data_IF_536558148344
#
_entry.id   IF_536558148344
#
_cell.length_a   1.000
_cell.length_b   1.000
_cell.length_c   1.000
_cell.angle_alpha   90.00
_cell.angle_beta   90.00
_cell.angle_gamma   90.00
#
_symmetry.space_group_name_H-M   'P 1'
#
loop_
_entity.id
_entity.type
_entity.pdbx_description
1 polymer ?
#
# COMPACT_ATOMS: atom_id res chain seq x y z
N UNK A 1 -30.34 10.65 5.05
CA UNK A 1 -31.59 9.35 6.28
C UNK A 1 -31.08 10.07 7.85
N UNK A 2 -31.87 9.97 8.52
CA UNK A 2 -31.66 10.23 10.11
C UNK A 2 -31.61 8.92 10.90
N UNK A 3 -31.76 8.26 11.78
CA UNK A 3 -31.81 7.01 12.67
C UNK A 3 -31.50 7.85 14.06
N UNK A 4 -31.92 6.58 15.07
CA UNK A 4 -31.58 6.77 16.28
C UNK A 4 -30.34 5.60 16.92
N UNK A 5 -29.70 5.74 17.91
CA UNK A 5 -29.11 4.83 18.23
C UNK A 5 -29.47 3.00 18.02
N UNK A 6 -30.67 2.63 18.32
CA UNK A 6 -30.89 1.52 17.81
C UNK A 6 -30.76 1.32 16.24
N UNK A 7 -31.47 2.03 15.76
CA UNK A 7 -31.10 1.84 14.28
C UNK A 7 -29.59 1.50 13.80
N UNK A 8 -28.64 2.34 14.34
CA UNK A 8 -27.03 2.49 14.41
C UNK A 8 -26.89 1.12 14.51
N UNK A 9 -27.17 0.72 15.39
CA UNK A 9 -26.98 -0.82 16.12
C UNK A 9 -27.14 -1.83 15.41
N UNK A 10 -28.37 -1.58 14.83
CA UNK A 10 -28.81 -2.74 14.48
C UNK A 10 -28.12 -3.07 13.22
N UNK A 11 -27.39 -1.90 12.43
CA UNK A 11 -26.54 -1.94 10.70
C UNK A 11 -25.50 -2.02 10.91
N UNK A 12 -24.91 -1.96 12.25
CA UNK A 12 -23.41 -2.14 12.52
C UNK A 12 -23.42 -3.70 12.81
N UNK A 13 -24.23 -4.02 13.59
CA UNK A 13 -24.38 -6.50 14.39
C UNK A 13 -24.69 -6.82 13.02
N UNK A 14 -25.58 -5.90 11.77
CA UNK A 14 -25.81 -6.76 10.42
C UNK A 14 -24.89 -6.45 9.34
N UNK A 15 -23.70 -5.52 9.50
CA UNK A 15 -22.67 -5.38 9.13
C UNK A 15 -22.69 -4.52 7.93
N UNK A 16 -23.69 -3.98 8.07
CA UNK A 16 -24.65 -3.06 6.96
C UNK A 16 -24.79 -3.63 5.94
N UNK A 17 -25.61 -5.15 5.95
CA UNK A 17 -26.17 -5.70 5.13
C UNK A 17 -26.75 -5.57 3.58
N UNK A 18 -27.29 -4.00 3.62
CA UNK A 18 -27.44 -3.75 2.70
C UNK A 18 -26.57 -2.98 1.12
N UNK A 19 -25.97 -3.22 1.50
CA UNK A 19 -24.36 -3.29 0.23
C UNK A 19 -24.42 -4.76 -0.08
N UNK A 20 -24.16 -5.73 0.49
CA UNK A 20 -24.68 -6.83 -0.43
C UNK A 20 -25.91 -7.04 -0.87
N UNK A 21 -26.58 -6.11 -0.43
CA UNK A 21 -28.06 -6.82 -1.29
C UNK A 21 -28.19 -5.54 -2.68
N UNK A 22 -27.64 -4.30 -2.49
CA UNK A 22 -26.95 -3.56 -3.98
C UNK A 22 -26.32 -4.36 -4.79
N UNK A 23 -24.77 -5.26 -3.69
CA UNK A 23 -24.18 -6.40 -5.15
C UNK A 23 -24.92 -6.56 -5.61
N UNK A 24 -25.52 -7.30 -5.18
CA UNK A 24 -26.74 -8.86 -5.62
C UNK A 24 -27.95 -8.47 -6.24
N UNK A 25 -28.00 -7.11 -6.85
CA UNK A 25 -28.93 -6.69 -7.55
C UNK A 25 -29.12 -7.18 -8.68
N UNK A 26 -30.30 -7.75 -8.81
CA UNK A 26 -30.39 -7.95 -10.74
C UNK A 26 -31.47 -7.52 -11.46
N UNK A 27 -31.68 -7.13 -12.47
CA UNK A 27 -32.36 -6.19 -13.56
C UNK A 27 -32.81 -7.84 -14.62
N UNK A 28 -33.86 -8.42 -14.03
CA UNK A 28 -34.33 -9.61 -14.64
C UNK A 28 -33.35 -10.36 -13.98
N UNK A 29 -33.09 -11.25 -15.01
CA UNK A 29 -32.04 -12.59 -14.80
C UNK A 29 -30.62 -12.05 -14.73
N UNK A 30 -30.38 -10.85 -15.38
CA UNK A 30 -29.12 -9.77 -15.47
C UNK A 30 -28.05 -9.25 -14.15
N UNK A 31 -27.03 -9.81 -13.71
CA UNK A 31 -26.76 -8.98 -12.80
C UNK A 31 -26.39 -7.60 -13.20
N UNK A 32 -26.44 -6.66 -12.34
CA UNK A 32 -26.17 -5.13 -12.69
C UNK A 32 -25.35 -4.68 -11.88
N UNK A 33 -23.65 -4.52 -12.20
CA UNK A 33 -22.43 -4.17 -11.58
C UNK A 33 -23.05 -2.64 -10.88
N UNK A 34 -23.72 -2.72 -10.02
CA UNK A 34 -24.12 -1.09 -8.73
C UNK A 34 -23.11 -1.81 -7.49
N UNK A 35 -22.72 -0.46 -6.92
CA UNK A 35 -21.93 -1.18 -5.65
C UNK A 35 -22.66 -0.04 -4.51
N UNK A 36 -22.69 0.55 -3.17
CA UNK A 36 -23.09 1.30 -2.44
C UNK A 36 -22.02 1.66 -1.41
N UNK A 37 -21.98 3.46 -1.49
CA UNK A 37 -20.74 3.84 -0.46
C UNK A 37 -21.86 4.09 0.28
N UNK A 38 -21.80 4.05 2.20
CA UNK A 38 -22.91 4.78 3.09
C UNK A 38 -21.14 5.18 4.09
N UNK A 39 -21.64 6.61 4.41
CA UNK A 39 -21.30 7.65 5.09
C UNK A 39 -21.84 7.58 6.52
N UNK A 40 -21.97 7.46 7.58
CA UNK A 40 -22.61 7.52 8.84
C UNK A 40 -21.99 8.84 9.58
N UNK A 41 -22.41 9.38 10.62
CA UNK A 41 -22.01 10.76 11.31
C UNK A 41 -23.04 10.60 12.96
N UNK A 42 -22.11 10.25 13.71
CA UNK A 42 -22.29 10.13 15.20
C UNK A 42 -21.49 11.31 15.86
N UNK A 43 -22.53 12.45 16.55
CA UNK A 43 -21.99 13.39 17.18
C UNK A 43 -23.00 14.32 18.41
N UNK A 44 -22.48 15.11 19.17
CA UNK A 44 -23.35 15.98 20.23
C UNK A 44 -24.51 16.44 19.69
N UNK A 45 -24.74 16.88 18.37
CA UNK A 45 -25.46 17.69 17.57
C UNK A 45 -25.58 17.26 15.99
N UNK A 46 -26.59 17.33 15.43
CA UNK A 46 -27.60 17.42 14.37
C UNK A 46 -26.13 17.56 13.07
N UNK A 47 -25.54 19.02 13.59
CA UNK A 47 -24.85 19.40 12.84
C UNK A 47 -23.03 18.68 13.10
N UNK A 48 -22.76 18.44 13.79
CA UNK A 48 -21.50 17.47 14.07
C UNK A 48 -21.95 16.41 13.30
N UNK A 49 -23.25 15.88 13.65
CA UNK A 49 -23.20 14.05 12.87
C UNK A 49 -23.59 14.75 11.68
N UNK A 50 -23.92 15.72 10.80
CA UNK A 50 -24.04 16.12 9.31
C UNK A 50 -22.67 15.95 8.76
N UNK A 51 -21.50 16.83 9.31
CA UNK A 51 -19.91 16.90 9.34
C UNK A 51 -19.23 15.52 9.40
N UNK A 52 -19.64 14.70 10.19
CA UNK A 52 -19.20 13.13 10.14
C UNK A 52 -19.88 12.69 9.39
N UNK A 53 -20.75 12.79 9.02
CA UNK A 53 -21.38 11.73 8.11
C UNK A 53 -20.67 12.05 5.99
N UNK A 54 -20.33 13.05 6.35
CA UNK A 54 -19.93 13.67 5.30
C UNK A 54 -18.57 12.89 4.71
N UNK A 55 -17.53 13.20 6.36
CA UNK A 55 -16.16 12.84 6.49
C UNK A 55 -16.28 11.12 6.38
N UNK A 56 -17.24 10.89 7.02
CA UNK A 56 -17.09 9.34 6.55
C UNK A 56 -17.21 8.06 5.34
N UNK A 57 -18.40 9.21 4.69
CA UNK A 57 -18.82 8.87 3.34
C UNK A 57 -17.68 9.49 2.14
N UNK A 58 -16.82 10.46 2.54
CA UNK A 58 -15.40 10.78 1.86
C UNK A 58 -14.48 9.62 1.86
N UNK A 59 -14.36 9.20 3.40
CA UNK A 59 -13.63 7.53 3.81
C UNK A 59 -13.92 6.62 2.69
N UNK A 60 -15.46 6.75 2.71
CA UNK A 60 -15.91 5.17 2.48
C UNK A 60 -15.69 5.66 0.62
N UNK A 61 -15.65 6.39 -0.31
CA UNK A 61 -15.44 6.53 -1.49
C UNK A 61 -13.82 6.67 -1.57
N UNK A 62 -12.92 7.11 -1.14
CA UNK A 62 -11.46 7.16 -1.47
C UNK A 62 -10.97 6.13 -1.20
N UNK A 63 -11.44 5.04 -0.72
CA UNK A 63 -11.24 3.34 -0.17
C UNK A 63 -11.71 2.96 -1.27
N UNK A 64 -12.20 3.10 -2.59
CA UNK A 64 -12.77 2.50 -3.71
C UNK A 64 -14.28 2.12 -3.23
N UNK A 65 -15.09 2.72 -2.45
CA UNK A 65 -16.19 2.27 -2.36
C UNK A 65 -16.64 1.10 -1.86
N UNK A 66 -18.14 0.57 -2.09
CA UNK A 66 -19.06 -0.68 -2.01
C UNK A 66 -18.20 -0.89 -0.29
N UNK A 67 -18.67 -0.05 0.57
CA UNK A 67 -18.67 0.03 2.07
C UNK A 67 -19.20 1.19 2.69
N UNK A 68 -19.77 0.52 4.29
CA UNK A 68 -19.91 1.61 4.97
C UNK A 68 -18.74 2.35 5.87
N UNK A 69 -19.07 3.55 6.63
CA UNK A 69 -17.63 4.02 7.42
C UNK A 69 -18.78 4.82 8.10
N UNK A 70 -19.00 4.49 9.72
CA UNK A 70 -19.45 5.35 10.80
C UNK A 70 -18.49 6.19 11.01
N UNK A 71 -18.09 7.19 11.57
CA UNK A 71 -17.78 8.14 12.85
C UNK A 71 -18.27 8.32 13.36
N UNK A 72 -18.11 7.78 14.52
CA UNK A 72 -18.37 8.33 15.93
C UNK A 72 -17.74 8.92 16.63
N UNK A 73 -18.20 10.45 16.62
CA UNK A 73 -17.32 10.94 17.49
C UNK A 73 -15.59 11.42 17.56
N UNK A 74 -15.49 11.25 16.22
CA UNK A 74 -14.21 11.24 15.21
C UNK A 74 -13.19 10.03 15.05
N UNK A 75 -13.85 8.63 16.17
CA UNK A 75 -13.45 7.97 15.65
C UNK A 75 -14.14 6.67 14.36
N UNK A 76 -12.88 6.33 13.60
CA UNK A 76 -13.73 5.80 12.20
C UNK A 76 -13.62 4.16 12.50
N UNK A 77 -15.10 3.30 12.10
CA UNK A 77 -15.12 2.46 12.04
C UNK A 77 -15.73 1.68 10.62
N UNK A 78 -15.26 0.79 9.90
CA UNK A 78 -15.24 0.68 8.57
C UNK A 78 -15.74 -0.71 8.66
N UNK A 79 -16.89 -0.92 7.28
CA UNK A 79 -17.37 -2.05 7.09
C UNK A 79 -17.39 -2.43 5.40
N UNK A 80 -17.41 -3.65 5.14
CA UNK A 80 -17.44 -3.85 3.73
C UNK A 80 -16.14 -3.46 3.17
N UNK A 81 -16.26 -3.33 1.78
CA UNK A 81 -14.83 -2.86 0.90
C UNK A 81 -14.37 -4.09 0.36
N UNK A 82 -14.83 -5.41 0.34
CA UNK A 82 -14.41 -6.52 -0.09
C UNK A 82 -13.51 -7.04 -1.55
N UNK A 83 -15.35 -6.01 -2.37
CA UNK A 83 -14.83 -5.91 -3.89
C UNK A 83 -13.93 -5.23 -4.31
N UNK A 84 -13.00 -5.29 -4.84
CA UNK A 84 -12.03 -3.84 -5.63
C UNK A 84 -12.71 -3.75 -7.21
N UNK A 85 -13.88 -2.85 -6.71
CA UNK A 85 -15.01 -1.94 -7.87
C UNK A 85 -13.82 -1.62 -8.91
N UNK A 86 -13.99 -2.29 -10.10
CA UNK A 86 -13.60 -1.09 -11.14
C UNK A 86 -14.22 -0.20 -11.36
N UNK A 87 -13.72 0.80 -10.47
CA UNK A 87 -13.83 2.04 -10.37
C UNK A 87 -13.09 2.97 -11.56
N UNK A 88 -13.32 3.17 -13.18
CA UNK A 88 -12.58 3.85 -14.14
C UNK A 88 -11.66 4.95 -13.81
N UNK A 89 -10.49 4.34 -13.42
CA UNK A 89 -9.83 5.74 -13.20
C UNK A 89 -9.63 6.89 -14.46
N UNK A 90 -9.44 7.85 -14.02
CA UNK A 90 -10.26 9.15 -14.62
C UNK A 90 -8.62 9.70 -14.71
N UNK A 91 -8.52 9.89 -16.26
CA UNK A 91 -7.00 10.46 -16.73
C UNK A 91 -7.45 12.24 -16.86
N UNK A 92 -8.76 12.36 -16.20
CA UNK A 92 -9.02 13.52 -15.69
C UNK A 92 -8.42 14.27 -14.64
N UNK A 93 -8.93 13.18 -13.89
CA UNK A 93 -8.37 13.61 -12.44
C UNK A 93 -6.48 13.85 -12.19
N UNK A 94 -6.21 12.55 -12.90
CA UNK A 94 -4.59 13.04 -13.02
C UNK A 94 -4.12 14.25 -13.64
N UNK A 95 -4.87 14.58 -14.46
CA UNK A 95 -4.41 16.18 -14.98
C UNK A 95 -4.39 17.52 -14.33
N UNK A 96 -5.85 17.29 -13.34
CA UNK A 96 -6.22 18.15 -12.66
C UNK A 96 -4.99 17.93 -11.32
N UNK A 97 -4.63 17.00 -10.95
CA UNK A 97 -3.68 16.40 -10.08
C UNK A 97 -2.12 16.93 -10.39
N UNK A 98 -1.86 16.66 -11.77
CA UNK A 98 -0.34 17.15 -12.25
C UNK A 98 -0.48 18.68 -12.29
N UNK A 99 -1.36 19.39 -12.60
CA UNK A 99 -1.10 20.97 -12.57
C UNK A 99 -1.41 21.45 -11.59
N UNK A 100 -2.68 21.17 -10.39
CA UNK A 100 -2.12 21.61 -9.19
C UNK A 100 -0.96 21.49 -8.51
N UNK A 101 -0.16 20.14 -8.05
CA UNK A 101 1.17 19.85 -8.24
C UNK A 101 1.89 20.87 -9.04
N UNK A 102 2.03 20.94 -9.90
CA UNK A 102 2.88 21.92 -10.96
C UNK A 102 2.65 23.39 -9.73
N UNK A 103 1.59 23.94 -9.80
CA UNK A 103 1.31 25.33 -9.40
C UNK A 103 2.15 25.24 -7.96
N UNK A 104 1.63 24.58 -6.96
CA UNK A 104 2.28 24.39 -5.68
C UNK A 104 3.73 24.43 -5.28
N UNK A 105 4.29 23.81 -6.60
CA UNK A 105 5.98 23.21 -6.82
C UNK A 105 6.49 24.63 -6.96
N UNK A 106 5.59 25.06 -7.95
CA UNK A 106 6.26 26.48 -8.62
C UNK A 106 6.16 27.49 -7.84
N UNK A 107 5.18 27.59 -6.51
CA UNK A 107 5.16 28.60 -5.37
C UNK A 107 6.25 27.85 -4.48
N UNK A 108 6.75 27.10 -4.46
CA UNK A 108 7.72 26.92 -3.13
C UNK A 108 9.05 27.40 -3.58
N UNK A 109 9.91 27.20 -2.62
CA UNK A 109 11.75 27.73 -2.59
C UNK A 109 12.39 26.09 -2.72
N UNK A 110 12.10 25.03 -2.16
CA UNK A 110 12.78 24.06 -2.58
C UNK A 110 11.56 22.67 -2.40
N UNK A 111 11.70 21.67 -2.56
CA UNK A 111 11.16 20.52 -2.62
C UNK A 111 11.39 19.28 -1.72
N UNK A 112 11.01 18.78 -0.66
CA UNK A 112 11.18 17.51 -0.15
C UNK A 112 10.37 16.33 -0.27
N UNK A 113 11.20 15.38 -0.57
CA UNK A 113 9.86 14.17 -0.80
C UNK A 113 10.17 12.90 -0.42
N UNK A 114 9.70 12.58 0.92
CA UNK A 114 9.49 11.66 1.78
C UNK A 114 8.81 10.01 1.37
N UNK A 115 9.19 9.21 1.84
CA UNK A 115 8.13 7.98 1.73
C UNK A 115 8.02 7.33 3.10
N UNK A 116 7.81 6.01 3.34
CA UNK A 116 7.48 5.48 4.32
C UNK A 116 9.04 4.64 5.21
N UNK A 117 9.24 4.35 6.13
CA UNK A 117 9.88 3.90 7.18
C UNK A 117 10.34 2.50 6.32
N UNK A 118 11.52 1.75 6.58
CA UNK A 118 12.20 1.12 5.39
C UNK A 118 11.54 1.34 4.00
N UNK A 119 11.54 2.23 3.17
CA UNK A 119 11.36 2.29 2.13
C UNK A 119 11.86 1.37 0.97
N UNK A 120 11.12 0.80 0.52
CA UNK A 120 11.10 -0.19 -0.76
C UNK A 120 11.13 0.78 -2.22
N UNK A 121 11.31 -0.11 -3.19
CA UNK A 121 11.53 -0.12 -4.60
C UNK A 121 10.52 1.16 -5.02
N UNK A 122 9.10 0.80 -4.68
CA UNK A 122 8.43 1.70 -4.90
C UNK A 122 8.25 2.77 -4.41
N UNK A 123 8.07 3.43 -3.14
CA UNK A 123 8.43 4.13 -1.73
C UNK A 123 10.08 4.93 -2.61
N UNK A 124 10.95 4.69 -3.34
CA UNK A 124 12.24 5.34 -3.67
C UNK A 124 11.88 5.39 -5.33
N UNK A 125 11.77 4.68 -5.58
CA UNK A 125 10.93 4.62 -7.36
C UNK A 125 10.22 6.04 -7.56
N UNK A 126 9.04 6.14 -6.91
CA UNK A 126 7.74 7.52 -6.68
C UNK A 126 8.64 8.78 -5.91
N UNK A 127 9.86 8.87 -5.43
CA UNK A 127 10.49 10.06 -4.77
C UNK A 127 11.44 10.32 -6.10
N UNK A 128 11.86 9.31 -6.50
CA UNK A 128 12.78 10.12 -7.72
C UNK A 128 11.76 9.92 -9.01
N UNK A 129 10.85 9.70 -9.50
CA UNK A 129 9.72 10.15 -10.27
C UNK A 129 9.28 11.57 -10.19
N UNK A 130 8.93 12.07 -8.84
CA UNK A 130 8.68 13.21 -7.94
C UNK A 130 9.85 14.05 -7.78
N UNK A 131 11.38 13.84 -8.22
CA UNK A 131 12.35 14.73 -8.36
C UNK A 131 12.25 14.86 -9.62
N UNK A 132 12.47 14.28 -10.60
CA UNK A 132 12.24 14.84 -12.12
C UNK A 132 11.41 15.64 -11.87
N UNK A 133 10.03 15.76 -12.00
CA UNK A 133 9.06 16.43 -12.35
C UNK A 133 9.39 18.03 -11.46
N UNK A 134 9.86 18.01 -10.39
CA UNK A 134 10.38 19.35 -9.75
C UNK A 134 11.20 19.32 -10.40
N UNK A 135 12.25 19.12 -10.64
CA UNK A 135 13.51 19.40 -11.50
C UNK A 135 12.94 20.27 -12.96
N UNK A 136 11.95 19.54 -13.42
CA UNK A 136 11.69 19.96 -15.03
C UNK A 136 10.94 21.39 -14.77
N UNK A 137 10.83 21.59 -13.19
CA UNK A 137 10.07 23.00 -12.68
C UNK A 137 10.70 24.15 -12.29
N UNK A 138 12.49 23.47 -12.43
CA UNK A 138 13.57 24.55 -12.03
C UNK A 138 13.50 24.58 -10.84
N UNK A 139 13.04 24.09 -9.96
CA UNK A 139 13.25 23.91 -8.54
C UNK A 139 13.99 23.16 -7.27
N UNK A 140 15.12 23.40 -6.70
CA UNK A 140 15.64 22.50 -5.75
C UNK A 140 14.72 21.40 -5.64
N UNK A 141 15.36 20.24 -5.38
CA UNK A 141 14.58 19.34 -4.88
C UNK A 141 15.37 18.10 -4.27
N UNK A 142 14.66 17.28 -2.58
CA UNK A 142 15.79 16.65 -2.21
C UNK A 142 14.95 15.74 -1.53
N UNK A 143 15.05 13.91 -1.76
CA UNK A 143 14.93 12.72 -1.47
C UNK A 143 15.18 12.42 0.02
N UNK A 144 14.28 12.51 1.15
CA UNK A 144 14.93 11.97 2.14
C UNK A 144 14.15 11.02 2.72
N UNK A 145 15.32 10.49 3.19
CA UNK A 145 15.32 8.73 3.50
C UNK A 145 16.27 8.20 4.26
N UNK A 146 16.29 7.61 5.01
CA UNK A 146 16.92 6.74 6.16
C UNK A 146 17.59 5.36 5.65
N UNK A 147 19.07 5.86 4.55
CA UNK A 147 19.91 5.16 3.77
C UNK A 147 19.82 3.58 4.59
N UNK A 148 20.04 3.31 5.90
CA UNK A 148 20.29 2.65 6.93
C UNK A 148 19.56 1.43 6.67
N UNK A 149 18.20 1.92 6.93
CA UNK A 149 16.98 1.27 7.13
C UNK A 149 16.19 1.00 6.14
N UNK A 150 16.38 1.37 4.94
CA UNK A 150 15.76 1.34 3.00
C UNK A 150 15.78 -0.25 2.99
N UNK A 151 15.24 -0.47 2.42
CA UNK A 151 15.05 -1.95 1.61
C UNK A 151 15.63 -1.86 0.28
N UNK A 152 15.57 -0.68 -0.73
CA UNK A 152 16.26 -0.27 -2.07
C UNK A 152 17.54 0.20 -1.93
N UNK A 153 17.83 -0.07 -1.19
CA UNK A 153 19.87 0.32 -0.68
C UNK A 153 20.70 0.44 -1.98
N UNK A 154 20.48 -0.95 -2.89
CA UNK A 154 21.09 -1.04 -4.35
C UNK A 154 20.77 0.07 -5.24
N UNK A 155 19.25 0.77 -5.17
CA UNK A 155 18.94 1.60 -5.77
C UNK A 155 19.44 2.84 -5.29
N UNK A 156 19.04 3.31 -4.42
CA UNK A 156 19.64 4.55 -4.48
C UNK A 156 21.19 4.66 -4.46
N UNK A 157 22.20 3.53 -4.13
CA UNK A 157 23.53 3.89 -4.24
C UNK A 157 23.82 4.20 -5.98
N UNK A 158 22.91 3.26 -6.85
CA UNK A 158 23.31 3.20 -8.15
C UNK A 158 22.96 4.42 -8.20
N UNK A 159 21.44 5.07 -7.95
CA UNK A 159 21.08 6.87 -8.34
C UNK A 159 22.66 7.89 -7.84
N UNK A 160 22.78 7.60 -7.03
CA UNK A 160 23.71 8.61 -5.99
C UNK A 160 24.99 8.85 -7.15
N UNK A 161 25.99 7.49 -7.16
CA UNK A 161 26.77 7.00 -8.21
C UNK A 161 26.69 8.05 -9.56
N UNK A 162 25.31 8.06 -10.12
CA UNK A 162 25.67 8.57 -11.81
C UNK A 162 25.07 9.35 -11.92
N UNK A 163 23.87 9.38 -11.27
CA UNK A 163 22.70 10.72 -11.53
C UNK A 163 22.16 11.18 -10.48
N UNK A 164 21.99 11.28 -9.41
CA UNK A 164 21.55 11.86 -8.06
C UNK A 164 22.31 12.53 -7.12
N UNK A 165 23.65 13.38 -7.35
CA UNK A 165 24.86 13.10 -6.47
C UNK A 165 24.21 14.35 -5.47
N UNK A 166 24.08 13.85 -4.10
CA UNK A 166 23.68 14.84 -3.31
C UNK A 166 22.23 14.80 -2.47
N UNK A 167 21.91 14.25 -3.80
CA UNK A 167 19.85 14.19 -3.36
C UNK A 167 19.24 13.69 -2.59
N UNK A 168 19.76 12.52 -1.82
CA UNK A 168 19.53 11.87 -1.18
C UNK A 168 19.90 11.83 0.87
N UNK A 169 18.94 12.62 1.35
CA UNK A 169 19.45 13.32 2.50
C UNK A 169 18.96 12.61 4.13
N UNK A 170 19.39 12.48 4.98
CA UNK A 170 18.52 12.38 6.50
C UNK A 170 17.85 13.18 6.71
N UNK A 171 16.74 13.28 7.75
CA UNK A 171 15.87 13.87 8.26
C UNK A 171 16.53 15.20 8.97
N UNK A 172 17.85 15.50 9.69
CA UNK A 172 18.32 16.82 10.27
C UNK A 172 19.08 17.07 9.01
N UNK A 173 19.65 16.83 8.19
CA UNK A 173 19.65 17.70 6.67
C UNK A 173 18.45 18.54 6.11
N UNK A 174 17.46 17.69 6.37
CA UNK A 174 16.07 18.47 5.63
C UNK A 174 15.94 19.33 6.81
N UNK A 175 15.32 19.19 8.27
CA UNK A 175 15.49 19.45 8.90
C UNK A 175 16.38 21.46 8.70
N UNK A 176 17.37 21.07 8.01
CA UNK A 176 18.65 22.14 8.26
C UNK A 176 18.21 23.24 7.19
N UNK A 177 17.68 22.52 5.88
CA UNK A 177 17.65 23.04 4.94
C UNK A 177 15.59 23.81 4.57
N UNK A 178 15.25 22.92 5.20
CA UNK A 178 13.75 23.54 4.98
C UNK A 178 13.27 25.06 5.42
N UNK A 179 12.64 25.68 5.05
CA UNK A 179 12.16 26.77 5.10
C UNK A 179 10.19 26.91 4.92
N UNK A 180 10.15 28.17 5.93
CA UNK A 180 8.20 28.10 5.76
C UNK A 180 8.24 28.59 4.58
N UNK A 181 8.70 28.20 3.14
CA UNK A 181 7.94 27.82 2.12
C UNK A 181 8.37 26.76 1.08
N UNK A 182 8.54 26.09 2.16
CA UNK A 182 8.92 24.35 1.25
C UNK A 182 8.27 23.66 1.42
N UNK A 183 8.02 22.70 0.82
CA UNK A 183 7.34 21.74 0.45
C UNK A 183 7.51 20.56 0.48
N UNK A 184 6.53 19.45 0.79
CA UNK A 184 7.01 18.29 1.71
C UNK A 184 6.02 17.42 0.37
N UNK A 185 6.73 16.20 -0.08
CA UNK A 185 5.82 15.89 -0.64
C UNK A 185 5.84 13.88 -0.07
N UNK A 186 4.43 13.29 -0.08
CA UNK A 186 4.76 12.07 0.67
C UNK A 186 4.30 10.97 -0.16
N UNK A 187 5.27 10.72 -0.14
CA UNK A 187 4.74 9.02 -1.51
C UNK A 187 4.51 8.01 -0.84
N UNK A 188 3.59 7.19 -1.30
CA UNK A 188 3.89 5.51 -0.92
C UNK A 188 3.16 5.47 0.44
N UNK A 189 2.92 6.65 1.02
CA UNK A 189 2.46 6.47 2.45
C UNK A 189 1.25 7.56 2.86
N UNK A 190 0.29 7.34 3.69
CA UNK A 190 -0.43 8.73 4.17
C UNK A 190 -0.78 8.43 5.43
N UNK A 191 -0.22 7.67 6.21
CA UNK A 191 -0.11 7.50 7.56
C UNK A 191 1.17 8.66 8.28
N UNK A 192 1.29 9.10 9.47
CA UNK A 192 2.40 9.85 9.89
C UNK A 192 3.30 8.85 10.96
N UNK A 193 2.57 8.00 11.31
CA UNK A 193 3.53 6.95 12.18
C UNK A 193 4.06 6.09 11.12
N UNK A 194 4.27 6.01 9.93
CA UNK A 194 4.43 5.35 8.91
C UNK A 194 5.78 6.32 8.20
N UNK A 195 6.37 7.07 8.25
CA UNK A 195 7.13 8.06 7.80
C UNK A 195 8.37 7.49 8.10
N UNK A 196 9.37 7.71 6.89
CA UNK A 196 10.62 7.72 7.22
C UNK A 196 11.55 8.41 8.46
N UNK A 197 10.65 10.13 8.56
CA UNK A 197 11.28 10.64 9.49
C UNK A 197 10.23 11.88 9.89
N UNK A 198 9.28 11.12 10.96
CA UNK A 198 7.97 11.56 11.26
C UNK A 198 8.19 12.94 11.79
N UNK A 199 8.68 13.03 13.00
CA UNK A 199 9.34 13.98 13.43
C UNK A 199 9.48 15.68 12.73
N UNK A 200 10.22 15.63 11.08
CA UNK A 200 10.48 16.70 10.58
C UNK A 200 8.78 17.16 9.91
N UNK A 201 7.90 16.19 9.81
CA UNK A 201 6.55 16.61 9.27
C UNK A 201 5.95 18.31 9.82
N UNK A 202 6.00 18.16 10.71
CA UNK A 202 5.57 19.36 11.29
C UNK A 202 6.61 21.02 11.18
N UNK A 203 8.15 20.79 10.43
CA UNK A 203 8.48 21.78 9.90
C UNK A 203 7.85 22.42 8.83
N UNK A 204 6.86 21.63 8.20
CA UNK A 204 6.24 21.62 7.14
C UNK A 204 4.89 22.44 6.77
N UNK A 205 4.47 24.02 6.20
CA UNK A 205 3.05 24.41 6.21
C UNK A 205 2.29 23.90 4.64
N UNK A 206 3.20 23.63 4.04
CA UNK A 206 2.26 23.00 3.05
C UNK A 206 3.22 20.99 2.64
N UNK A 207 1.68 20.33 2.67
CA UNK A 207 1.91 19.12 2.28
C UNK A 207 1.26 18.51 1.39
N UNK A 208 2.07 17.71 0.62
CA UNK A 208 1.52 16.51 -0.83
C UNK A 208 1.35 15.51 -0.56
N UNK A 209 0.05 14.43 -0.59
CA UNK A 209 0.46 13.22 -0.55
C UNK A 209 -0.19 12.43 -1.53
N UNK A 210 0.98 11.46 -2.38
CA UNK A 210 0.74 10.75 -3.36
C UNK A 210 0.82 9.34 -2.91
N UNK A 211 -0.24 8.72 -2.58
CA UNK A 211 -0.78 7.43 -2.40
C UNK A 211 -1.28 6.41 -3.52
N UNK A 212 -1.10 5.01 -2.82
CA UNK A 212 -1.98 3.63 -3.64
C UNK A 212 -2.65 3.11 -2.34
N UNK A 213 -1.98 3.51 -0.83
CA UNK A 213 -3.18 2.33 0.03
C UNK A 213 -4.58 3.23 -0.14
N UNK A 214 -5.26 2.01 0.62
CA UNK A 214 -6.69 2.54 1.23
C UNK A 214 -6.08 3.47 2.18
N UNK A 215 -6.71 4.45 2.52
CA UNK A 215 -7.01 5.81 2.87
C UNK A 215 -7.31 4.56 4.87
N UNK A 216 -6.85 4.93 5.73
CA UNK A 216 -7.28 4.41 7.27
C UNK A 216 -7.58 5.68 7.96
N UNK A 217 -7.90 5.47 8.50
CA UNK A 217 -8.45 6.46 10.45
C UNK A 217 -7.61 7.44 10.63
N UNK A 218 -6.20 7.01 10.79
CA UNK A 218 -4.71 7.88 11.20
C UNK A 218 -4.05 8.19 9.85
N UNK A 219 -4.92 9.02 9.23
CA UNK A 219 -4.28 9.27 7.89
C UNK A 219 -4.11 11.12 8.02
N UNK A 220 -2.80 11.86 7.24
CA UNK A 220 -2.24 13.14 7.68
C UNK A 220 -3.45 13.88 6.93
N UNK A 221 -3.63 14.48 7.75
CA UNK A 221 -5.31 15.58 7.49
C UNK A 221 -4.46 16.82 6.63
N UNK A 222 -3.48 17.65 7.29
CA UNK A 222 -3.01 18.91 7.22
C UNK A 222 -2.41 18.60 5.71
N UNK A 223 -3.29 18.36 4.44
CA UNK A 223 -2.57 18.61 3.09
C UNK A 223 -2.99 19.54 2.36
N UNK A 224 -2.47 20.43 1.54
CA UNK A 224 -2.51 21.01 0.55
C UNK A 224 -3.38 20.20 -1.16
N UNK A 225 -3.02 18.97 -1.18
CA UNK A 225 -3.24 18.55 -2.03
C UNK A 225 -3.15 16.93 -1.51
N UNK A 226 -4.24 15.96 -2.16
CA UNK A 226 -4.35 14.74 -1.24
C UNK A 226 -4.96 14.00 -2.92
N UNK A 227 -3.55 12.96 -3.46
CA UNK A 227 -4.19 12.23 -4.28
C UNK A 227 -3.93 11.08 -3.72
N UNK A 228 -4.63 10.16 -3.64
CA UNK A 228 -4.57 8.82 -3.66
C UNK A 228 -5.92 8.27 -4.09
N UNK A 229 -5.32 7.00 -4.91
CA UNK A 229 -5.48 5.86 -5.60
C UNK A 229 -5.88 4.46 -5.33
N UNK A 230 -6.44 3.93 -4.58
CA UNK A 230 -6.64 2.57 -3.73
C UNK A 230 -6.68 1.76 -5.17
N UNK A 231 -7.02 1.86 -6.33
CA UNK A 231 -6.98 1.20 -7.59
C UNK A 231 -5.77 1.12 -8.68
N UNK A 232 -4.80 2.03 -7.91
CA UNK A 232 -3.42 2.17 -9.16
C UNK A 232 -2.48 1.00 -8.31
N UNK A 233 -1.64 0.52 -9.60
CA UNK A 233 -1.18 -0.94 -8.61
C UNK A 233 0.17 -0.42 -7.99
N UNK A 234 0.63 0.98 -7.93
CA UNK A 234 2.18 1.34 -7.08
C UNK A 234 1.34 3.06 -7.10
N UNK A 235 2.45 3.58 -6.30
CA UNK A 235 2.97 5.00 -6.05
C UNK A 235 3.42 5.38 -7.18
N UNK A 236 4.75 4.36 -8.13
CA UNK A 236 5.05 4.72 -9.14
C UNK A 236 4.31 4.74 -10.70
N UNK A 237 3.77 4.00 -10.56
CA UNK A 237 2.44 3.72 -11.58
C UNK A 237 1.70 5.77 -11.42
N UNK A 238 1.33 5.72 -10.30
CA UNK A 238 0.99 7.09 -10.12
C UNK A 238 1.42 7.90 -10.43
N UNK A 239 2.57 8.12 -9.97
CA UNK A 239 3.70 9.28 -10.28
C UNK A 239 4.43 9.16 -12.03
N UNK A 240 4.17 8.37 -12.79
CA UNK A 240 4.65 7.93 -14.41
C UNK A 240 3.61 8.48 -14.78
N UNK A 241 1.96 8.18 -14.46
CA UNK A 241 1.10 8.82 -15.02
C UNK A 241 1.58 10.55 -15.01
N UNK A 242 1.46 11.21 -13.56
CA UNK A 242 1.74 12.73 -13.96
C UNK A 242 2.53 13.14 -14.12
N UNK A 243 3.49 12.41 -14.63
CA UNK A 243 4.87 12.89 -15.38
C UNK A 243 4.59 13.53 -16.63
N UNK A 244 3.72 12.37 -17.23
CA UNK A 244 2.94 12.73 -18.49
C UNK A 244 1.77 13.86 -18.91
N UNK A 245 1.50 14.12 -17.22
CA UNK A 245 0.37 14.85 -17.13
C UNK A 245 0.50 16.50 -17.39
N UNK A 246 2.21 16.30 -16.61
CA UNK A 246 2.34 17.91 -15.85
C UNK A 246 2.75 18.95 -16.92
N UNK A 247 2.41 20.24 -16.98
CA UNK A 247 2.43 21.28 -18.03
C UNK A 247 3.92 21.57 -18.52
N UNK A 248 4.59 21.05 -17.89
CA UNK A 248 6.11 21.00 -18.37
C UNK A 248 6.91 19.68 -19.25
N UNK A 249 7.88 19.70 -20.35
CA UNK A 249 8.25 18.08 -20.63
C UNK A 249 9.18 18.03 -19.22
N UNK A 250 8.82 16.92 -18.68
CA UNK A 250 10.26 16.33 -17.86
C UNK A 250 11.00 15.10 -18.84
N UNK A 251 12.12 16.09 -18.22
CA UNK A 251 13.22 14.75 -18.74
C UNK A 251 13.54 13.26 -18.15
N UNK A 252 13.16 12.21 -18.40
CA UNK A 252 12.86 10.72 -17.71
C UNK A 252 14.31 10.48 -18.34
N UNK A 253 15.18 10.35 -17.15
CA UNK A 253 16.62 9.56 -17.58
C UNK A 253 16.43 8.09 -17.60
N UNK A 254 16.89 7.24 -18.29
CA UNK A 254 16.88 5.87 -18.25
C UNK A 254 16.84 5.13 -16.98
N UNK A 255 17.89 5.95 -15.54
CA UNK A 255 17.69 4.78 -14.36
C UNK A 255 16.23 5.76 -13.81
N UNK A 256 15.97 6.60 -13.93
CA UNK A 256 14.55 7.36 -13.16
C UNK A 256 13.28 6.22 -13.59
N UNK A 257 13.31 6.06 -14.90
CA UNK A 257 12.42 5.20 -15.65
C UNK A 257 13.04 3.61 -14.92
N UNK A 258 13.90 3.39 -14.66
CA UNK A 258 14.35 2.13 -14.09
C UNK A 258 13.61 2.07 -12.98
N UNK A 259 13.90 2.92 -12.06
CA UNK A 259 13.69 3.19 -10.69
C UNK A 259 12.16 3.29 -10.56
N UNK A 260 11.60 3.83 -11.65
CA UNK A 260 10.15 3.71 -11.44
C UNK A 260 9.25 2.57 -11.62
N UNK A 261 9.93 1.49 -12.55
CA UNK A 261 9.30 0.80 -13.38
C UNK A 261 9.58 -0.70 -11.70
N UNK A 262 11.13 -0.62 -11.53
CA UNK A 262 10.87 -1.46 -10.49
C UNK A 262 9.75 -1.47 -9.42
N UNK A 263 9.52 -0.36 -8.97
CA UNK A 263 8.41 0.02 -7.86
C UNK A 263 7.32 -0.37 -8.69
N UNK A 264 6.84 -0.91 -10.25
CA UNK A 264 5.48 -1.37 -10.07
C UNK A 264 5.39 -2.70 -10.53
N UNK A 265 7.42 -3.22 -10.53
CA UNK A 265 7.17 -4.89 -10.76
C UNK A 265 7.07 -5.08 -9.21
N UNK A 266 7.45 -4.72 -7.99
CA UNK A 266 7.65 -4.85 -6.90
C UNK A 266 6.49 -4.92 -6.28
N UNK A 267 4.95 -4.26 -6.87
CA UNK A 267 3.38 -4.14 -5.98
C UNK A 267 2.76 -4.82 -6.89
N UNK A 268 3.15 -5.27 -8.07
CA UNK A 268 2.52 -6.25 -9.01
C UNK A 268 2.60 -7.42 -9.04
N UNK A 269 4.61 -7.77 -8.05
CA UNK A 269 5.21 -8.78 -8.68
C UNK A 269 5.10 -9.31 -10.08
N UNK A 270 5.83 -8.37 -10.57
CA UNK A 270 5.76 -8.36 -12.40
C UNK A 270 5.03 -8.70 -12.91
N UNK A 271 4.00 -7.86 -12.64
CA UNK A 271 2.84 -7.91 -13.05
C UNK A 271 1.89 -9.07 -13.30
N UNK A 272 1.78 -9.36 -12.32
CA UNK A 272 0.50 -10.60 -11.96
C UNK A 272 -0.40 -10.06 -11.27
N UNK A 273 -0.15 -9.54 -9.60
CA UNK A 273 -1.24 -8.59 -8.92
C UNK A 273 -1.38 -7.51 -9.14
N UNK A 274 -2.43 -6.88 -8.91
CA UNK A 274 -3.34 -5.32 -8.80
C UNK A 274 -2.80 -4.85 -10.01
N UNK A 275 -2.86 -5.93 -11.28
CA UNK A 275 -2.25 -4.99 -12.95
C UNK A 275 -3.67 -5.00 -13.23
N UNK A 276 -3.15 -3.59 -13.68
CA UNK A 276 -4.57 -2.79 -14.76
C UNK A 276 -3.78 -2.67 -16.37
N UNK A 277 -5.21 -1.88 -17.14
CA UNK A 277 -3.92 -1.35 -18.16
C UNK A 277 -3.84 -0.21 -18.35
N UNK A 278 -3.74 0.55 -17.24
CA UNK A 278 -2.53 2.18 -16.78
C UNK A 278 -1.22 1.23 -16.10
N UNK A 279 -1.29 0.13 -15.50
CA UNK A 279 -0.17 -0.04 -15.18
C UNK A 279 0.40 -0.37 -16.73
N UNK A 280 0.29 -1.46 -17.39
CA UNK A 280 0.98 -1.47 -18.43
C UNK A 280 1.33 -0.20 -19.57
N UNK A 281 0.08 1.07 -19.35
CA UNK A 281 0.80 2.16 -20.05
C UNK A 281 1.72 2.61 -19.33
N UNK A 282 1.83 2.70 -18.12
CA UNK A 282 2.96 3.55 -17.26
C UNK A 282 4.24 2.65 -17.77
N UNK A 283 4.40 1.48 -17.37
CA UNK A 283 5.33 -0.04 -17.97
C UNK A 283 5.97 0.49 -19.67
N UNK A 284 4.96 1.03 -20.29
CA UNK A 284 5.12 1.45 -21.84
C UNK A 284 5.93 3.02 -22.02
N UNK A 285 5.11 3.27 -21.00
CA UNK A 285 6.02 4.72 -21.15
C UNK A 285 7.15 4.86 -20.38
N UNK A 286 7.47 4.41 -19.49
CA UNK A 286 8.78 3.98 -19.06
C UNK A 286 9.89 3.26 -19.56
N UNK A 287 9.03 2.10 -20.74
CA UNK A 287 10.15 1.20 -21.30
C UNK A 287 10.37 2.34 -23.10
N UNK A 288 9.99 3.15 -23.64
CA UNK A 288 9.92 4.30 -24.28
C UNK A 288 10.83 5.47 -23.61
N UNK A 289 11.10 5.63 -22.59
CA UNK A 289 12.34 6.39 -21.52
C UNK A 289 13.72 5.85 -21.53
N UNK A 290 13.59 4.63 -21.49
CA UNK A 290 14.93 3.90 -21.54
C UNK A 290 14.96 2.53 -20.69
N UNK A 291 14.02 2.74 -19.89
CA UNK A 291 14.05 1.66 -18.67
C UNK A 291 14.18 0.33 -19.37
N UNK A 292 15.53 -0.36 -18.90
CA UNK A 292 15.97 -1.38 -18.98
C UNK A 292 15.21 -2.52 -17.81
N UNK A 293 14.51 -3.65 -18.51
CA UNK A 293 13.90 -4.37 -17.51
C UNK A 293 14.53 -5.49 -17.19
N UNK A 294 15.82 -5.48 -17.72
CA UNK A 294 17.20 -6.69 -17.00
C UNK A 294 17.74 -5.96 -15.79
N UNK A 295 17.73 -4.83 -16.30
CA UNK A 295 18.37 -3.78 -14.67
C UNK A 295 17.59 -3.67 -13.75
N UNK A 296 16.46 -3.26 -13.77
CA UNK A 296 15.28 -3.37 -13.29
C UNK A 296 15.03 -4.75 -12.40
N UNK A 297 14.89 -5.29 -13.08
CA UNK A 297 15.26 -7.05 -12.23
C UNK A 297 16.23 -7.00 -11.35
N UNK A 298 17.66 -7.18 -11.79
CA UNK A 298 18.52 -6.86 -11.10
C UNK A 298 18.50 -5.96 -9.49
N UNK A 299 17.62 -5.14 -9.55
CA UNK A 299 17.64 -4.34 -8.00
C UNK A 299 16.53 -5.45 -7.42
N UNK A 300 15.88 -6.57 -7.38
CA UNK A 300 15.59 -7.27 -6.85
C UNK A 300 16.55 -8.77 -6.55
N UNK A 301 17.90 -8.36 -6.93
CA UNK A 301 18.66 -9.85 -6.75
C UNK A 301 19.09 -9.96 -5.05
N UNK A 302 18.90 -10.84 -4.89
CA UNK A 302 19.39 -11.11 -3.40
C UNK A 302 20.83 -12.24 -3.41
N UNK A 303 21.25 -11.63 -1.82
CA UNK A 303 22.99 -12.86 -2.58
C UNK A 303 22.38 -14.03 -2.06
N UNK A 304 23.64 -14.59 -2.49
CA UNK A 304 23.49 -16.25 -2.47
C UNK A 304 23.30 -16.76 -0.95
N UNK A 305 23.35 -15.95 0.26
CA UNK A 305 23.26 -16.19 1.35
C UNK A 305 21.73 -15.91 2.14
N UNK A 306 20.87 -15.36 1.42
CA UNK A 306 19.53 -15.21 1.35
C UNK A 306 18.60 -15.70 0.75
N UNK A 307 19.24 -16.10 -0.49
CA UNK A 307 18.71 -17.08 -1.55
C UNK A 307 18.88 -18.51 -0.98
N UNK A 308 19.83 -18.94 0.10
CA UNK A 308 19.95 -20.35 0.60
C UNK A 308 19.34 -20.18 2.02
N UNK A 309 19.09 -18.89 2.67
CA UNK A 309 17.88 -19.19 3.80
C UNK A 309 16.48 -19.63 3.19
N UNK A 310 16.16 -18.76 2.07
CA UNK A 310 14.65 -18.57 1.51
C UNK A 310 14.70 -20.26 1.27
N UNK A 311 15.51 -20.86 0.33
CA UNK A 311 15.35 -22.33 0.18
C UNK A 311 15.05 -23.20 1.19
N UNK A 312 16.07 -22.63 2.33
CA UNK A 312 15.86 -24.10 3.21
C UNK A 312 14.51 -24.00 4.10
N UNK A 313 14.20 -22.69 3.75
CA UNK A 313 12.39 -22.79 4.89
C UNK A 313 11.60 -23.00 3.58
N UNK A 314 11.68 -23.15 2.37
CA UNK A 314 10.85 -23.47 1.46
C UNK A 314 10.76 -24.90 1.87
N UNK A 315 12.25 -25.62 1.82
CA UNK A 315 12.22 -27.19 1.90
C UNK A 315 11.55 -27.85 2.43
N UNK A 316 11.22 -27.07 3.89
CA UNK A 316 10.37 -27.37 4.79
C UNK A 316 8.74 -27.60 4.81
N UNK A 317 8.65 -26.87 3.32
CA UNK A 317 6.93 -26.59 2.91
C UNK A 317 6.40 -27.97 2.77
N UNK A 318 4.88 -28.18 3.48
CA UNK A 318 4.13 -29.10 3.41
C UNK A 318 3.06 -28.70 3.02
N UNK A 319 2.24 -29.65 2.15
CA UNK A 319 0.63 -28.77 1.44
C UNK A 319 -0.63 -29.35 2.49
N UNK A 320 -1.40 -28.77 2.58
CA UNK A 320 -2.61 -28.96 3.33
C UNK A 320 -3.75 -28.47 2.63
N UNK A 321 -4.51 -29.09 2.15
CA UNK A 321 -6.06 -28.39 1.67
C UNK A 321 -5.43 -27.33 0.37
N UNK A 322 -4.56 -27.45 -0.06
CA UNK A 322 -4.22 -26.49 -0.81
C UNK A 322 -3.24 -24.87 -0.35
N UNK A 323 -2.77 -24.95 0.19
CA UNK A 323 -2.72 -24.29 1.27
C UNK A 323 -0.66 -25.09 1.30
N UNK A 324 0.13 -24.16 1.25
CA UNK A 324 1.30 -24.51 1.58
C UNK A 324 1.88 -23.88 2.94
N UNK A 325 2.24 -24.98 3.92
CA UNK A 325 2.82 -24.15 5.14
C UNK A 325 4.12 -24.57 5.18
N UNK A 326 5.19 -23.39 5.38
CA UNK A 326 6.57 -23.66 5.73
C UNK A 326 7.06 -23.26 7.07
N UNK A 327 7.86 -23.93 8.26
CA UNK A 327 8.16 -23.60 9.20
C UNK A 327 9.77 -22.86 9.25
N UNK A 328 10.43 -22.12 9.62
CA UNK A 328 11.58 -21.58 9.64
C UNK A 328 12.11 -21.98 10.93
N UNK A 329 13.67 -22.76 10.87
CA UNK A 329 13.84 -23.75 11.90
C UNK A 329 15.32 -22.87 12.35
N UNK A 330 15.60 -22.10 11.31
CA UNK A 330 16.91 -21.40 11.60
C UNK A 330 16.84 -19.54 11.95
N UNK A 331 17.24 -19.04 12.94
CA UNK A 331 16.96 -17.88 13.61
C UNK A 331 18.53 -17.02 12.77
N UNK A 332 17.85 -15.65 11.72
CA UNK A 332 18.41 -14.77 11.11
C UNK A 332 18.19 -13.36 10.95
N UNK A 333 18.73 -12.56 10.39
CA UNK A 333 18.51 -11.08 10.45
C UNK A 333 17.66 -10.97 9.72
N UNK A 334 16.46 -10.45 9.92
CA UNK A 334 15.39 -9.27 8.98
C UNK A 334 14.11 -10.80 8.75
N UNK A 335 14.70 -11.45 9.40
CA UNK A 335 13.35 -12.93 9.39
C UNK A 335 11.88 -12.59 8.69
N UNK A 336 11.38 -12.00 9.50
CA UNK A 336 9.92 -10.76 9.51
C UNK A 336 9.76 -10.80 7.07
N UNK A 337 10.72 -10.56 7.22
CA UNK A 337 11.31 -9.70 5.29
C UNK A 337 10.96 -11.49 4.96
N UNK A 338 12.51 -12.13 5.08
CA UNK A 338 12.33 -13.60 4.48
C UNK A 338 11.49 -14.56 4.84
N UNK A 339 10.71 -14.28 5.60
CA UNK A 339 9.30 -14.98 5.99
C UNK A 339 8.02 -14.83 4.67
N UNK A 340 8.23 -13.71 4.64
CA UNK A 340 7.02 -12.83 3.99
C UNK A 340 7.29 -13.41 2.08
N UNK A 341 8.55 -13.10 1.79
CA UNK A 341 9.30 -13.48 0.23
C UNK A 341 9.22 -15.10 0.30
N UNK A 342 9.07 -15.71 1.10
CA UNK A 342 9.23 -17.30 0.85
C UNK A 342 7.51 -17.70 0.95
N UNK A 343 6.50 -16.77 2.02
CA UNK A 343 5.40 -17.13 1.55
C UNK A 343 4.76 -16.48 -0.23
N UNK A 344 5.54 -15.83 -0.63
CA UNK A 344 5.39 -15.13 -1.66
C UNK A 344 5.52 -16.47 -2.95
N UNK A 345 6.76 -16.66 -2.52
CA UNK A 345 7.24 -18.14 -3.79
C UNK A 345 6.59 -19.31 -3.21
N UNK A 346 6.42 -19.75 -2.16
CA UNK A 346 5.39 -21.00 -2.44
C UNK A 346 4.06 -20.42 -2.67
N UNK A 347 3.25 -19.63 -3.54
CA UNK A 347 2.46 -19.41 -4.33
C UNK A 347 2.62 -19.51 -5.61
N UNK A 348 3.56 -19.64 -6.14
CA UNK A 348 4.02 -19.92 -7.74
C UNK A 348 4.66 -21.62 -7.95
N UNK A 349 4.09 -22.58 -6.90
CA UNK A 349 3.51 -23.60 -6.76
C UNK A 349 2.02 -24.20 -6.88
N UNK A 350 2.17 -24.69 -8.28
CA UNK A 350 0.72 -25.34 -8.86
C UNK A 350 -0.34 -25.93 -7.99
N UNK A 351 -1.65 -25.36 -7.83
CA UNK A 351 -2.28 -25.77 -6.42
C UNK A 351 -2.37 -25.49 -5.28
N UNK A 352 -1.71 -24.66 -5.09
CA UNK A 352 -1.40 -23.48 -3.67
C UNK A 352 -2.06 -22.69 -4.14
N UNK A 353 -3.42 -22.10 -3.26
CA UNK A 353 -4.21 -20.75 -2.44
C UNK A 353 -3.87 -19.77 -2.19
N UNK A 354 -3.11 -20.40 -1.31
CA UNK A 354 -2.60 -19.46 0.21
C UNK A 354 -1.28 -19.91 0.55
N UNK A 355 -0.15 -19.07 1.18
CA UNK A 355 0.78 -19.92 1.89
C UNK A 355 1.28 -19.42 3.01
N UNK A 356 1.88 -19.91 4.46
CA UNK A 356 1.80 -19.48 5.58
C UNK A 356 3.13 -19.97 5.55
N UNK A 357 4.08 -18.82 6.19
CA UNK A 357 5.59 -19.52 6.62
C UNK A 357 5.54 -18.80 8.56
N UNK A 358 5.78 -20.06 9.16
CA UNK A 358 5.64 -19.82 10.64
C UNK A 358 7.60 -19.50 11.23
N UNK A 359 7.88 -18.57 11.96
CA UNK A 359 8.32 -18.53 12.43
C UNK A 359 8.79 -17.71 13.74
N UNK A 360 9.82 -18.33 14.82
CA UNK A 360 10.24 -17.35 16.07
C UNK A 360 10.63 -16.24 16.38
N UNK A 361 10.45 -15.15 16.56
CA UNK A 361 11.39 -14.32 17.25
C UNK A 361 11.00 -13.55 18.63
N UNK A 362 11.74 -13.71 19.32
CA UNK A 362 11.66 -13.22 21.12
C UNK A 362 11.32 -14.06 21.68
N UNK A 363 10.75 -15.47 21.31
CA UNK A 363 9.56 -16.40 22.22
C UNK A 363 8.46 -16.12 21.51
N UNK A 364 8.05 -15.64 20.63
CA UNK A 364 7.07 -15.50 19.77
C UNK A 364 6.79 -16.01 18.88
N UNK A 365 5.53 -16.91 18.10
CA UNK A 365 5.30 -17.75 17.12
C UNK A 365 4.95 -16.40 16.14
N UNK A 366 5.52 -16.08 15.00
CA UNK A 366 5.04 -14.84 13.71
C UNK A 366 4.47 -16.31 13.00
N UNK A 367 2.99 -16.07 11.93
CA UNK A 367 2.62 -15.85 10.96
C UNK A 367 2.66 -15.33 9.90
N UNK A 368 3.39 -15.43 8.73
CA UNK A 368 3.06 -14.52 7.61
C UNK A 368 2.00 -15.57 6.59
N UNK A 369 1.47 -14.84 6.30
CA UNK A 369 -0.08 -15.34 5.49
C UNK A 369 0.18 -14.60 3.92
N UNK A 370 0.19 -15.49 3.13
CA UNK A 370 -0.03 -14.95 1.19
C UNK A 370 -1.53 -15.40 0.89
N UNK A 371 -1.90 -15.03 0.01
CA UNK A 371 -2.76 -15.52 -1.35
C UNK A 371 -2.79 -15.02 -2.61
N UNK A 372 -3.06 -15.92 -3.71
CA UNK A 372 -3.66 -14.64 -4.87
C UNK A 372 -5.04 -14.43 -4.97
N UNK A 373 -5.77 -14.13 -3.71
CA UNK A 373 -7.13 -13.50 -3.68
C UNK A 373 -8.08 -14.78 -4.01
N UNK A 374 -7.90 -16.05 -4.15
CA UNK A 374 -9.51 -16.94 -4.01
C UNK A 374 -9.09 -17.32 -2.61
N UNK A 375 -8.39 -17.31 -1.50
CA UNK A 375 -8.61 -17.71 -0.20
C UNK A 375 -8.12 -15.89 0.26
N UNK A 376 -9.18 -15.99 0.98
CA UNK A 376 -9.11 -14.76 2.22
C UNK A 376 -8.12 -15.07 3.32
N UNK A 377 -6.75 -14.59 3.28
CA UNK A 377 -5.85 -14.80 4.13
C UNK A 377 -6.33 -14.13 5.43
N UNK A 378 -6.72 -12.78 5.28
CA UNK A 378 -7.16 -12.06 6.47
C UNK A 378 -7.69 -13.08 7.73
N UNK A 379 -8.96 -13.24 7.12
CA UNK A 379 -9.95 -14.08 7.95
C UNK A 379 -9.45 -15.39 8.77
N UNK A 380 -8.58 -15.46 8.09
CA UNK A 380 -7.53 -17.02 8.42
C UNK A 380 -6.59 -16.47 9.68
N UNK A 381 -5.93 -15.32 9.80
CA UNK A 381 -4.85 -14.91 10.71
C UNK A 381 -6.21 -13.53 11.73
N UNK A 382 -7.25 -13.27 11.27
CA UNK A 382 -8.49 -12.97 12.61
C UNK A 382 -8.70 -14.20 13.11
N UNK A 383 -8.90 -15.33 13.25
CA UNK A 383 -9.31 -16.05 13.58
C UNK A 383 -7.66 -16.99 14.81
N UNK A 384 -6.67 -16.08 14.15
CA UNK A 384 -6.19 -16.75 15.47
C UNK A 384 -5.37 -15.04 16.36
N UNK A 385 -6.18 -14.23 16.49
CA UNK A 385 -6.00 -12.99 16.81
C UNK A 385 -5.05 -11.66 16.24
N UNK A 386 -4.67 -12.21 14.85
CA UNK A 386 -3.95 -11.47 13.70
C UNK A 386 -4.71 -10.61 12.78
N UNK A 387 -4.38 -10.50 12.19
CA UNK A 387 -4.99 -9.39 10.54
C UNK A 387 -4.68 -9.29 9.79
N UNK A 388 -4.59 -8.16 8.58
CA UNK A 388 -4.40 -8.11 7.45
C UNK A 388 -5.28 -7.59 6.14
N UNK A 389 -4.94 -8.33 4.84
CA UNK A 389 -5.79 -7.92 3.58
C UNK A 389 -5.91 -9.24 3.16
N UNK A 390 -6.86 -9.32 2.20
CA UNK A 390 -7.19 -10.53 1.23
C UNK A 390 -6.36 -11.46 1.16
N UNK A 391 -4.95 -10.84 0.43
CA UNK A 391 -3.85 -11.39 -0.08
C UNK A 391 -2.42 -11.70 0.92
N UNK A 392 -2.64 -10.77 1.61
CA UNK A 392 -1.46 -10.55 2.89
C UNK A 392 -1.92 -10.46 4.56
N UNK A 393 -1.95 -11.15 5.37
CA UNK A 393 -2.08 -11.03 6.70
C UNK A 393 -1.31 -11.47 7.21
N UNK A 394 -1.15 -11.31 9.03
CA UNK A 394 -0.10 -11.92 9.89
C UNK A 394 -0.68 -12.12 10.97
N UNK A 395 0.08 -12.63 11.86
CA UNK A 395 -0.43 -13.06 13.08
C UNK A 395 0.90 -13.39 13.77
N UNK A 396 0.44 -12.83 15.41
CA UNK A 396 1.52 -13.07 16.39
C UNK A 396 1.00 -13.72 17.77
N UNK A 397 1.54 -14.97 17.98
CA UNK A 397 1.10 -16.00 18.85
C UNK A 397 2.07 -16.42 19.95
N UNK A 398 1.48 -15.77 20.87
CA UNK A 398 2.28 -15.82 22.52
C UNK A 398 2.11 -17.11 23.58
N UNK A 399 3.45 -17.50 23.90
CA UNK A 399 2.93 -18.52 25.05
C UNK A 399 2.62 -19.97 23.81
N UNK A 400 3.14 -19.85 22.65
CA UNK A 400 2.67 -21.19 22.22
C UNK A 400 4.11 -21.95 21.62
N UNK A 401 4.27 -23.26 21.63
CA UNK A 401 5.19 -23.87 20.76
C UNK A 401 4.84 -23.53 19.46
N UNK A 402 5.97 -23.90 18.52
CA UNK A 402 5.98 -23.88 17.15
C UNK A 402 4.77 -24.86 16.59
N UNK A 403 4.63 -26.22 17.57
CA UNK A 403 4.01 -27.23 16.93
C UNK A 403 2.54 -27.03 17.10
N UNK A 404 2.39 -26.45 18.28
CA UNK A 404 0.63 -25.37 18.75
C UNK A 404 0.47 -24.82 17.72
N UNK A 405 1.13 -23.64 17.43
CA UNK A 405 0.76 -23.18 16.37
C UNK A 405 0.64 -23.42 15.25
N UNK A 406 1.22 -24.29 14.62
CA UNK A 406 0.90 -25.32 13.33
C UNK A 406 -0.48 -25.80 14.02
N UNK A 407 -0.92 -26.54 14.78
CA UNK A 407 -2.19 -27.31 14.76
C UNK A 407 -3.19 -26.05 14.89
N UNK A 408 -3.18 -24.76 15.67
CA UNK A 408 -4.35 -23.60 15.45
C UNK A 408 -4.03 -22.98 13.98
N UNK A 409 -3.41 -22.89 13.50
CA UNK A 409 -3.29 -22.72 11.78
C UNK A 409 -3.94 -23.78 11.31
N UNK A 410 -4.04 -24.71 11.31
CA UNK A 410 -4.77 -25.84 10.65
C UNK A 410 -6.32 -26.03 11.21
N UNK A 411 -6.61 -25.61 12.46
CA UNK A 411 -7.92 -25.45 12.96
C UNK A 411 -8.75 -24.22 12.45
N UNK A 412 -7.86 -22.73 11.97
CA UNK A 412 -8.15 -21.76 11.44
C UNK A 412 -8.20 -21.85 10.07
N UNK A 413 -7.59 -22.86 9.01
CA UNK A 413 -7.90 -23.16 7.91
C UNK A 413 -8.82 -23.77 7.71
N UNK A 414 -9.32 -24.64 8.63
CA UNK A 414 -10.89 -25.79 8.97
C UNK A 414 -11.84 -25.10 8.78
N UNK A 415 -12.06 -23.81 9.96
CA UNK A 415 -12.94 -22.73 10.09
C UNK A 415 -13.59 -22.63 9.07
N UNK A 416 -12.31 -21.43 8.36
CA UNK A 416 -12.69 -20.95 7.35
C UNK A 416 -13.14 -21.57 6.15
N UNK A 417 -12.75 -23.32 5.51
CA UNK A 417 -13.17 -23.91 4.93
C UNK A 417 -14.42 -24.40 4.95
N UNK A 418 -15.12 -24.43 6.65
CA UNK A 418 -16.24 -25.23 7.03
C UNK A 418 -17.17 -24.07 6.77
N UNK A 419 -16.79 -22.63 6.96
CA UNK A 419 -17.62 -20.91 6.27
C UNK A 419 -17.86 -20.75 4.87
N UNK A 420 -16.96 -21.14 4.52
CA UNK A 420 -17.16 -20.90 2.66
C UNK A 420 -17.61 -22.04 2.18
N UNK A 421 -18.26 -23.26 2.95
CA UNK A 421 -19.16 -24.44 2.08
C UNK A 421 -20.11 -24.02 1.15
N UNK A 422 -20.35 -22.78 1.04
CA UNK A 422 -21.86 -22.65 0.25
C UNK A 422 -21.85 -22.47 -1.17
#
# INVERSE_FOLDING_TARGET
MITDERGLSVMISKKFEALKMVRDFKYGDKPVEITLSMGIGHGGNLFESDEFSKQALEMSQSRGGDQATVNNNGELELFGGTVSGSTKRSKIKARLIANAFADHVSNADAVFVMGHCFSDLDSVGASVGVYAMVKALDKPCYIVVNKKKSMAKNLIENLEADTLPDTFINGSKAADFCTSKSLLVIVDTHREASLDYSDILRLFDKVIVLDHHRRTANYINDTILYYDEPNASSACEMVTELIQYIPVKVDVSPMCAEALLSGIMLDTRNFVLSTGSRTFEAAAFLKENGANTISAKQLFANNIENYKQKNNIISTAVTYKGCAVAIATEHFHDMRITASQVADELLNIAGIKSSYVLFEEDGVVNISARSLGEMNVQVIMEHLGGGGHLTMAATQLEGVTMGDAVVKLEGAINEYFEENKQ
#
